data_IF_370380013028
#
_entry.id   IF_370380013028
#
_cell.length_a   1.000
_cell.length_b   1.000
_cell.length_c   1.000
_cell.angle_alpha   90.00
_cell.angle_beta   90.00
_cell.angle_gamma   90.00
#
_symmetry.space_group_name_H-M   'P 1'
#
loop_
_entity.id
_entity.type
_entity.pdbx_description
1 polymer ?
#
# COMPACT_ATOMS: atom_id res chain seq x y z
N UNK A 1 5.60 -0.76 26.54
CA UNK A 1 4.43 -0.66 25.15
C UNK A 1 4.74 -1.40 24.21
N UNK A 2 3.90 -2.14 24.02
CA UNK A 2 3.80 -3.42 22.39
C UNK A 2 4.07 -2.30 21.40
N UNK A 3 5.18 -2.32 20.77
CA UNK A 3 5.42 -1.09 19.23
C UNK A 3 5.44 -2.49 18.28
N UNK A 4 4.39 -1.49 17.25
CA UNK A 4 5.14 -2.55 16.12
C UNK A 4 5.44 -1.11 14.92
N UNK A 5 6.68 -2.09 14.24
CA UNK A 5 7.52 -1.52 13.28
C UNK A 5 6.78 -1.78 11.89
N UNK A 6 6.71 -0.65 11.47
CA UNK A 6 6.17 -1.03 9.69
C UNK A 6 7.36 -0.39 8.97
N UNK A 7 7.82 -1.01 7.97
CA UNK A 7 9.21 -0.73 7.08
C UNK A 7 8.52 -0.72 5.73
N UNK A 8 8.61 0.56 5.23
CA UNK A 8 8.03 1.21 4.46
C UNK A 8 7.79 2.17 4.43
N UNK A 9 7.69 3.81 3.51
CA UNK A 9 7.22 4.69 3.81
C UNK A 9 6.19 4.75 2.65
N UNK A 10 6.36 3.73 1.66
CA UNK A 10 5.42 3.99 0.64
C UNK A 10 4.03 3.85 0.92
N UNK A 11 2.95 3.91 -0.68
CA UNK A 11 1.62 3.44 -0.16
C UNK A 11 0.94 2.63 0.81
N UNK A 12 1.64 1.40 0.32
CA UNK A 12 1.17 0.15 0.94
C UNK A 12 1.87 0.64 2.50
N UNK A 13 3.11 0.55 3.10
CA UNK A 13 3.38 0.72 4.48
C UNK A 13 2.44 1.70 5.38
N UNK A 14 2.54 3.39 4.57
CA UNK A 14 2.21 4.11 5.13
C UNK A 14 0.22 3.66 5.46
N UNK A 15 -0.10 3.25 4.59
CA UNK A 15 -1.74 2.75 4.48
C UNK A 15 -2.25 1.58 5.63
N UNK A 16 -1.13 0.27 5.60
CA UNK A 16 -0.97 0.04 6.65
C UNK A 16 -0.42 0.51 8.09
N UNK A 17 0.18 1.29 8.25
CA UNK A 17 0.20 1.49 9.39
C UNK A 17 -0.97 2.72 10.33
N UNK A 18 -2.07 3.14 8.79
CA UNK A 18 -2.44 3.84 9.55
C UNK A 18 -4.03 2.57 9.58
N UNK A 19 -4.22 1.70 9.17
CA UNK A 19 -5.03 0.93 9.34
C UNK A 19 -4.77 0.02 10.40
N UNK A 20 -3.51 0.00 11.09
CA UNK A 20 -3.05 -0.49 12.21
C UNK A 20 -3.48 0.16 13.57
N UNK A 21 -3.13 1.73 13.51
CA UNK A 21 -3.71 3.05 14.26
C UNK A 21 -5.28 3.31 14.47
N UNK A 22 -5.70 3.52 13.29
CA UNK A 22 -7.42 3.15 13.24
C UNK A 22 -7.65 2.05 14.04
N UNK A 23 -7.18 0.58 13.70
CA UNK A 23 -7.88 -0.38 14.72
C UNK A 23 -7.01 -0.54 15.94
N UNK A 24 -6.21 -0.20 16.47
CA UNK A 24 -5.03 -0.03 17.62
C UNK A 24 -4.51 1.17 17.67
N UNK A 25 -5.51 2.22 18.60
CA UNK A 25 -5.39 3.53 18.59
C UNK A 25 -4.60 3.35 19.81
N UNK A 26 -4.33 2.35 20.79
CA UNK A 26 -3.40 2.27 21.73
C UNK A 26 -1.91 1.72 21.61
N UNK A 27 -1.55 1.65 20.72
CA UNK A 27 -0.06 1.13 20.56
C UNK A 27 0.29 2.22 19.64
N UNK A 28 1.75 2.11 19.91
CA UNK A 28 2.81 2.78 19.00
C UNK A 28 3.73 2.19 17.69
N UNK A 29 3.24 3.12 16.66
CA UNK A 29 3.37 2.54 15.53
C UNK A 29 4.54 3.17 14.89
N UNK A 30 5.75 2.57 14.40
CA UNK A 30 6.94 3.16 14.25
C UNK A 30 6.76 2.85 12.55
N UNK A 31 6.93 4.07 11.78
CA UNK A 31 7.57 3.48 10.26
C UNK A 31 9.12 3.92 9.98
N UNK A 32 9.83 2.69 9.42
CA UNK A 32 11.21 2.73 8.85
C UNK A 32 11.05 3.17 7.24
N UNK A 33 12.07 3.77 6.80
CA UNK A 33 12.47 3.80 5.43
C UNK A 33 14.19 3.48 5.51
N UNK A 34 14.44 3.81 4.06
CA UNK A 34 15.74 3.50 3.64
C UNK A 34 16.32 4.58 2.53
N UNK A 35 15.27 5.43 2.01
CA UNK A 35 15.33 6.52 1.50
C UNK A 35 14.44 7.80 1.71
N UNK A 36 14.51 9.10 1.24
CA UNK A 36 13.48 10.17 1.33
C UNK A 36 12.25 9.72 0.40
N UNK A 37 11.05 9.95 1.13
CA UNK A 37 9.66 9.91 0.16
C UNK A 37 10.43 10.07 -1.59
N UNK A 38 10.17 11.23 -1.52
CA UNK A 38 10.41 12.09 -3.06
C UNK A 38 11.46 10.77 -3.99
N UNK A 39 12.10 10.10 -3.85
CA UNK A 39 13.04 8.91 -4.13
C UNK A 39 12.55 7.70 -4.03
N UNK A 40 10.80 7.39 -3.46
CA UNK A 40 10.28 6.17 -3.87
C UNK A 40 9.38 6.19 -4.36
N UNK A 41 9.07 4.66 -5.32
CA UNK A 41 7.81 4.18 -6.34
C UNK A 41 6.50 5.30 -5.88
N UNK A 42 6.13 5.20 -4.78
CA UNK A 42 5.38 6.14 -4.69
C UNK A 42 5.15 7.57 -4.44
N UNK A 43 6.10 8.44 -4.80
CA UNK A 43 6.06 9.59 -4.97
C UNK A 43 5.42 10.18 -5.89
N UNK A 44 5.75 9.19 -7.32
CA UNK A 44 4.71 9.45 -8.50
C UNK A 44 4.14 8.45 -9.17
N UNK A 45 3.48 7.73 -8.52
CA UNK A 45 2.03 7.00 -9.49
C UNK A 45 1.67 7.85 -10.44
N UNK A 46 0.97 6.82 -11.70
CA UNK A 46 0.07 7.48 -12.32
C UNK A 46 -1.29 7.87 -11.53
N UNK A 47 -1.60 7.36 -10.62
CA UNK A 47 -2.21 7.86 -9.45
C UNK A 47 -3.93 7.30 -10.20
N UNK A 48 -3.50 6.42 -11.19
CA UNK A 48 -5.41 5.92 -11.92
C UNK A 48 -5.71 4.50 -11.38
N UNK A 49 -6.68 4.41 -10.88
CA UNK A 49 -7.53 3.33 -10.13
C UNK A 49 -8.23 2.17 -11.31
N UNK A 50 -6.74 1.09 -11.14
CA UNK A 50 -7.39 0.21 -12.21
C UNK A 50 -6.66 -1.05 -11.20
N UNK A 51 -7.17 -2.12 -11.11
CA UNK A 51 -6.62 -3.49 -11.48
C UNK A 51 -7.14 -4.71 -12.16
N UNK A 52 -5.78 -5.47 -12.69
CA UNK A 52 -6.18 -6.45 -13.39
C UNK A 52 -6.18 -8.05 -13.08
N UNK A 53 -6.18 -8.25 -11.84
CA UNK A 53 -6.08 -9.70 -11.23
C UNK A 53 -7.57 -9.63 -10.98
N UNK A 54 -8.88 -10.47 -11.57
CA UNK A 54 -10.38 -10.79 -10.43
C UNK A 54 -9.96 -11.07 -8.96
N UNK A 55 -8.72 -12.05 -8.71
CA UNK A 55 -8.69 -12.03 -7.12
C UNK A 55 -8.63 -11.41 -6.42
N UNK A 56 -7.90 -9.98 -6.68
CA UNK A 56 -7.67 -9.02 -6.05
C UNK A 56 -8.97 -8.15 -5.69
N UNK A 57 -9.79 -8.64 -6.92
CA UNK A 57 -11.69 -7.95 -6.38
C UNK A 57 -11.76 -7.47 -5.07
N UNK A 58 -11.83 -8.24 -3.72
CA UNK A 58 -12.28 -7.90 -2.78
C UNK A 58 -11.51 -6.74 -2.10
N UNK A 59 -10.38 -6.69 -2.30
CA UNK A 59 -8.83 -5.25 -1.89
C UNK A 59 -9.17 -4.35 -2.10
N UNK A 60 -9.36 -4.61 -3.66
CA UNK A 60 -9.96 -3.22 -5.07
C UNK A 60 -11.00 -2.93 -4.35
N UNK A 61 -12.20 -3.68 -3.82
CA UNK A 61 -13.51 -2.38 -3.44
C UNK A 61 -13.24 -1.87 -2.49
N UNK A 62 -12.54 -2.72 -1.32
CA UNK A 62 -12.21 -2.23 0.23
C UNK A 62 -11.75 -1.37 -0.10
N UNK A 63 -10.12 -1.07 -0.82
CA UNK A 63 -9.71 0.43 -1.15
C UNK A 63 -10.50 1.76 -2.11
N UNK A 64 -11.33 1.17 -3.25
CA UNK A 64 -12.13 2.51 -3.52
C UNK A 64 -12.91 2.55 -2.65
N UNK A 65 -14.05 2.27 -2.00
CA UNK A 65 -14.58 2.32 -0.68
C UNK A 65 -13.87 3.31 -0.07
N UNK A 66 -12.41 3.13 0.29
CA UNK A 66 -11.71 4.27 1.08
C UNK A 66 -11.54 5.50 -0.03
N UNK A 67 -11.06 5.42 -0.56
CA UNK A 67 -10.89 6.58 -1.79
C UNK A 67 -12.37 7.66 -1.51
N UNK A 68 -13.18 6.82 -2.16
CA UNK A 68 -14.58 7.60 -2.75
C UNK A 68 -15.31 7.98 -1.20
N UNK A 69 -14.65 7.59 0.22
CA UNK A 69 -15.12 7.97 1.21
C UNK A 69 -13.81 9.63 1.53
N UNK A 70 -12.90 9.47 0.95
CA UNK A 70 -11.51 10.69 1.20
C UNK A 70 -12.57 11.41 0.59
N UNK A 71 -12.78 11.60 -1.00
CA UNK A 71 -13.39 11.80 -2.23
C UNK A 71 -15.02 13.10 -1.61
N UNK A 72 -15.73 12.38 -0.84
CA UNK A 72 -16.69 13.07 -0.54
C UNK A 72 -17.02 13.60 0.90
N UNK A 73 -15.92 13.25 1.57
CA UNK A 73 -15.67 14.11 3.21
C UNK A 73 -14.44 15.34 3.15
N UNK A 74 -13.61 14.93 2.04
CA UNK A 74 -12.67 15.79 1.96
C UNK A 74 -12.59 16.35 0.77
N UNK A 75 -12.02 17.90 0.38
CA UNK A 75 -11.30 18.22 -0.71
C UNK A 75 -10.26 17.54 -1.26
N UNK A 76 -10.17 17.28 -2.64
CA UNK A 76 -9.05 16.43 -3.57
C UNK A 76 -7.67 17.86 -3.29
N UNK A 77 -7.52 18.60 -2.69
CA UNK A 77 -6.78 19.70 -2.32
C UNK A 77 -5.88 18.95 -0.80
N UNK A 78 -6.92 18.53 -0.62
CA UNK A 78 -6.24 17.95 0.98
C UNK A 78 -5.96 16.55 0.89
N UNK A 79 -6.46 15.66 0.31
CA UNK A 79 -6.68 14.00 0.32
C UNK A 79 -5.68 13.73 -0.74
N UNK A 80 -5.71 14.90 -1.82
CA UNK A 80 -5.07 13.93 -3.57
C UNK A 80 -5.98 13.03 -3.94
N UNK A 81 -7.08 12.92 -3.57
CA UNK A 81 -7.96 11.87 -3.87
C UNK A 81 -9.56 13.18 -4.75
N UNK A 82 -9.39 12.32 -6.40
CA UNK A 82 -10.36 12.83 -6.99
C UNK A 82 -11.04 12.74 -7.83
N UNK A 83 -12.30 12.60 -8.14
CA UNK A 83 -12.64 12.13 -9.39
C UNK A 83 -12.66 13.08 -10.87
N UNK A 84 -11.83 12.35 -11.63
CA UNK A 84 -11.41 12.89 -12.95
C UNK A 84 -12.32 12.01 -13.71
N UNK A 85 -12.71 12.57 -14.44
CA UNK A 85 -12.81 12.21 -16.20
C UNK A 85 -12.06 12.53 -17.25
N UNK A 86 -11.66 11.41 -17.32
CA UNK A 86 -10.50 10.71 -18.68
C UNK A 86 -10.40 10.13 -19.61
N UNK A 87 -10.04 10.16 -20.99
CA UNK A 87 -9.89 8.66 -21.92
C UNK A 87 -8.71 8.28 -22.38
N UNK A 88 -7.82 7.23 -21.92
CA UNK A 88 -6.65 5.94 -22.25
C UNK A 88 -6.39 6.65 -23.88
N UNK A 89 -5.57 7.35 -24.11
CA UNK A 89 -5.37 7.81 -25.07
C UNK A 89 -3.73 6.92 -25.90
N UNK A 90 -3.68 6.01 -24.96
CA UNK A 90 -2.62 4.79 -25.35
C UNK A 90 -2.39 3.93 -24.10
N UNK A 91 -2.29 2.89 -24.75
CA UNK A 91 -1.46 1.37 -24.31
C UNK A 91 -0.75 0.83 -24.76
N UNK A 92 -0.09 1.28 -25.65
CA UNK A 92 1.40 1.08 -26.11
C UNK A 92 2.29 1.81 -26.70
N UNK A 93 3.15 1.50 -26.43
CA UNK A 93 4.92 2.58 -26.61
C UNK A 93 4.97 3.17 -28.00
N UNK A 94 4.88 2.38 -28.80
CA UNK A 94 4.80 2.31 -30.35
C UNK A 94 3.50 3.45 -30.82
N UNK A 95 2.22 3.70 -30.38
CA UNK A 95 1.57 4.39 -30.27
C UNK A 95 1.53 5.81 -30.03
N UNK A 96 1.74 5.74 -28.95
CA UNK A 96 2.33 7.09 -28.17
C UNK A 96 3.34 7.65 -28.56
N UNK A 97 4.69 6.64 -29.53
CA UNK A 97 5.63 7.65 -30.45
C UNK A 97 5.07 8.28 -31.53
N UNK A 98 4.23 7.46 -31.98
CA UNK A 98 3.91 7.46 -33.45
C UNK A 98 3.08 9.28 -33.41
N UNK A 99 2.92 9.24 -32.23
CA UNK A 99 2.01 10.46 -31.90
C UNK A 99 3.02 11.99 -32.05
N UNK A 100 4.14 11.71 -32.23
CA UNK A 100 5.10 12.82 -32.39
C UNK A 100 5.19 13.39 -31.02
N UNK A 101 5.04 13.30 -29.85
CA UNK A 101 5.45 13.69 -28.58
C UNK A 101 6.67 12.98 -27.74
N UNK A 102 7.24 14.65 -27.31
CA UNK A 102 8.31 14.53 -26.69
C UNK A 102 8.70 13.90 -25.53
N UNK A 103 8.94 12.76 -25.03
CA UNK A 103 8.91 12.16 -23.31
C UNK A 103 9.69 13.42 -22.70
N UNK A 104 9.50 13.95 -21.77
CA UNK A 104 10.08 14.46 -20.75
C UNK A 104 11.09 14.06 -19.20
N UNK A 105 11.16 12.59 -19.48
CA UNK A 105 11.74 11.89 -18.29
C UNK A 105 10.73 10.84 -18.45
N UNK A 106 11.45 9.70 -17.55
CA UNK A 106 11.11 8.41 -17.32
C UNK A 106 11.31 7.91 -15.52
N UNK A 107 10.44 8.36 -15.08
CA UNK A 107 10.41 7.81 -13.16
C UNK A 107 9.42 5.99 -13.56
N UNK A 108 10.29 5.12 -13.01
CA UNK A 108 9.72 4.18 -12.28
C UNK A 108 10.90 3.31 -11.18
N UNK A 109 10.78 3.01 -10.02
CA UNK A 109 11.54 2.23 -9.25
C UNK A 109 11.03 0.88 -9.41
N UNK A 110 11.81 0.14 -8.66
CA UNK A 110 11.58 -1.18 -8.48
C UNK A 110 10.16 -1.66 -7.83
N UNK A 111 9.04 -2.41 -8.58
CA UNK A 111 8.03 -2.87 -8.20
C UNK A 111 7.94 -3.95 -7.87
N UNK A 112 8.18 -4.84 -6.95
CA UNK A 112 8.20 -5.92 -6.62
C UNK A 112 6.39 -6.80 -6.70
N UNK A 113 6.60 -7.53 -7.79
CA UNK A 113 5.31 -8.26 -7.87
C UNK A 113 5.22 -9.18 -7.97
N UNK A 114 4.39 -10.55 -7.37
CA UNK A 114 4.49 -11.46 -6.85
C UNK A 114 2.83 -12.04 -7.99
N UNK A 115 2.85 -13.42 -8.32
CA UNK A 115 1.08 -14.02 -9.03
C UNK A 115 0.22 -14.20 -7.70
N UNK A 116 0.75 -14.14 -6.06
CA UNK A 116 -0.56 -13.82 -5.56
C UNK A 116 0.29 -12.65 -4.17
N UNK A 117 0.14 -11.43 -3.99
CA UNK A 117 0.47 -10.80 -2.32
C UNK A 117 0.24 -10.90 -1.66
N UNK A 118 1.24 -10.77 -0.48
CA UNK A 118 1.22 -12.33 0.00
C UNK A 118 1.13 -11.30 1.33
N UNK A 119 0.04 -11.52 2.09
CA UNK A 119 -0.08 -10.86 3.22
C UNK A 119 -0.57 -11.97 4.35
N UNK A 120 0.36 -12.31 5.29
CA UNK A 120 0.28 -13.49 5.93
C UNK A 120 1.05 -12.97 7.33
N UNK A 121 1.19 -13.99 8.12
CA UNK A 121 1.97 -13.31 10.01
C UNK A 121 2.90 -14.71 10.37
N UNK A 122 4.28 -14.30 9.87
CA UNK A 122 4.96 -15.23 10.19
C UNK A 122 5.80 -15.42 12.25
N UNK A 123 5.72 -16.06 12.71
CA UNK A 123 6.68 -16.15 14.03
C UNK A 123 7.86 -16.42 13.59
N UNK A 124 9.03 -15.73 13.98
CA UNK A 124 10.75 -15.81 14.33
C UNK A 124 11.38 -15.26 15.41
N UNK A 125 12.58 -15.48 15.82
CA UNK A 125 13.19 -15.68 16.66
C UNK A 125 14.10 -14.37 16.31
N UNK A 126 14.67 -13.99 17.19
CA UNK A 126 15.63 -12.68 17.03
C UNK A 126 17.18 -13.77 17.08
N UNK A 127 18.47 -13.31 17.33
CA UNK A 127 19.74 -13.55 17.96
C UNK A 127 19.32 -13.66 19.00
N UNK A 128 18.72 -12.89 19.94
CA UNK A 128 19.14 -12.92 21.38
C UNK A 128 17.76 -13.53 21.92
N UNK A 129 17.04 -14.25 21.23
CA UNK A 129 16.08 -15.53 21.59
C UNK A 129 14.90 -15.21 21.66
N UNK A 130 14.81 -13.41 21.47
CA UNK A 130 13.04 -13.19 21.82
C UNK A 130 12.09 -13.78 20.41
N UNK A 131 11.01 -14.15 20.75
CA UNK A 131 10.14 -14.25 19.47
C UNK A 131 9.19 -12.53 18.91
N UNK A 132 8.70 -12.81 17.85
CA UNK A 132 8.43 -11.79 17.07
C UNK A 132 7.82 -12.04 16.30
N UNK A 133 6.40 -11.28 15.72
CA UNK A 133 5.78 -11.79 14.39
C UNK A 133 6.45 -10.70 13.76
N UNK A 134 6.35 -11.48 12.09
CA UNK A 134 6.56 -10.70 11.04
C UNK A 134 5.35 -10.74 10.10
N UNK A 135 4.10 -9.78 9.81
CA UNK A 135 3.54 -9.44 8.79
C UNK A 135 4.10 -9.28 7.70
N UNK A 136 3.77 -10.33 6.82
CA UNK A 136 3.98 -9.69 5.33
C UNK A 136 2.73 -8.98 4.87
N UNK A 137 3.28 -7.61 3.82
CA UNK A 137 2.03 -7.08 3.45
C UNK A 137 2.85 -6.62 1.69
N UNK A 138 2.93 -7.55 1.13
CA UNK A 138 4.23 -7.23 -0.26
C UNK A 138 3.98 -7.93 -1.21
N UNK A 139 4.66 -7.31 -2.46
CA UNK A 139 3.82 -8.21 -3.86
C UNK A 139 3.24 -7.18 -4.59
N UNK A 140 2.61 -5.95 -4.50
CA UNK A 140 1.42 -5.56 -5.33
C UNK A 140 1.97 -5.31 -6.72
N UNK A 141 3.20 -4.83 -7.03
CA UNK A 141 3.43 -4.12 -8.27
C UNK A 141 2.86 -3.14 -8.68
N UNK A 142 1.99 -2.41 -9.70
CA UNK A 142 1.96 -1.31 -10.24
C UNK A 142 0.45 -1.26 -9.39
N UNK A 143 0.49 -2.04 -8.81
CA UNK A 143 -1.08 -1.97 -7.97
C UNK A 143 -1.60 -1.39 -6.65
N UNK A 144 -0.48 -1.13 -6.01
CA UNK A 144 -0.37 -0.82 -4.53
C UNK A 144 -1.31 0.52 -4.53
N UNK A 145 -1.38 1.30 -5.31
CA UNK A 145 -2.72 2.20 -4.65
C UNK A 145 -3.80 1.76 -5.17
N UNK A 146 -4.21 0.98 -5.59
CA UNK A 146 -5.57 -0.02 -6.20
C UNK A 146 -5.65 -0.89 -5.08
N UNK A 147 -5.13 -1.49 -4.54
CA UNK A 147 -4.89 -2.71 -2.99
C UNK A 147 -4.65 -2.00 -1.88
N UNK A 148 -3.79 -0.94 -1.82
CA UNK A 148 -2.94 -0.59 -0.58
C UNK A 148 -4.20 -1.11 0.69
N UNK A 149 -4.82 -0.20 0.88
CA UNK A 149 -5.90 0.16 1.76
C UNK A 149 -7.04 -1.14 1.97
N UNK A 150 -7.05 -1.89 1.06
CA UNK A 150 -7.87 -3.82 1.82
C UNK A 150 -6.76 -4.27 1.69
N UNK A 151 -5.52 -4.66 1.22
CA UNK A 151 -4.51 -5.21 1.65
C UNK A 151 -3.98 -4.74 3.43
N UNK A 152 -4.21 -3.37 3.41
CA UNK A 152 -3.61 -2.98 4.75
C UNK A 152 -4.76 -3.67 5.84
N UNK A 153 -5.92 -3.54 5.56
CA UNK A 153 -6.95 -4.09 6.11
C UNK A 153 -6.47 -5.40 7.03
N UNK A 154 -6.44 -5.85 5.74
CA UNK A 154 -6.12 -7.87 6.27
C UNK A 154 -4.69 -7.51 7.38
N UNK A 155 -3.77 -7.09 6.73
CA UNK A 155 -2.47 -7.33 7.65
C UNK A 155 -2.52 -6.33 8.78
N UNK A 156 -3.49 -5.60 9.33
CA UNK A 156 -3.64 -5.06 10.62
C UNK A 156 -4.53 -5.49 11.11
N UNK A 157 -5.65 -6.38 10.37
CA UNK A 157 -5.90 -7.78 11.56
C UNK A 157 -5.06 -8.73 12.29
N UNK A 158 -4.31 -9.19 11.14
CA UNK A 158 -3.09 -10.06 11.34
C UNK A 158 -1.94 -9.52 12.44
N UNK A 159 -1.83 -7.81 13.07
CA UNK A 159 -1.32 -7.45 14.21
C UNK A 159 -2.06 -7.48 15.18
N UNK A 160 -3.22 -7.09 14.69
CA UNK A 160 -4.06 -7.72 15.84
C UNK A 160 -4.26 -8.45 16.68
N UNK A 161 -4.39 -9.89 15.77
CA UNK A 161 -4.47 -10.90 16.35
C UNK A 161 -3.02 -11.22 16.74
N UNK A 162 -1.46 -11.38 16.42
CA UNK A 162 -0.14 -11.53 17.08
C UNK A 162 -0.38 -10.74 18.46
N UNK A 163 -0.44 -9.41 18.71
CA UNK A 163 -0.51 -8.89 19.99
C UNK A 163 -1.63 -9.37 20.83
N UNK A 164 -3.13 -9.59 20.46
CA UNK A 164 -3.55 -10.54 21.49
C UNK A 164 -3.05 -11.82 22.13
N UNK A 165 -2.68 -12.21 21.09
CA UNK A 165 -1.84 -13.72 21.11
C UNK A 165 -0.80 -13.47 22.09
N UNK A 166 -0.21 -12.68 21.93
CA UNK A 166 1.26 -12.35 22.93
C UNK A 166 0.44 -12.24 24.36
N UNK A 167 -0.74 -11.53 24.17
CA UNK A 167 -1.23 -11.00 25.79
C UNK A 167 -1.77 -12.04 26.85
N UNK A 168 -1.95 -13.25 25.92
CA UNK A 168 -2.04 -14.60 26.78
C UNK A 168 -1.44 -15.32 26.81
N UNK A 169 -0.01 -15.15 27.22
CA UNK A 169 1.64 -15.55 27.73
C UNK A 169 2.20 -14.82 28.58
#
# INVERSE_FOLDING_TARGET
MTGVAVVGEGVIGTSTALAIKKTRPDINVTVFHDRPFHEICSAMPAGLFRFDNVDDRSDAKATFNWYAELCRQYPGSITGVKLLSGHIQSDSKEALEQQGVKVLGEWCHLRPARDSIRVESVEKRSKRGNSYTIVHNYGHGGHGFTLGWGTALRAAALVDKALINRAKI
#
